data_IF_181345696399
#
_entry.id   IF_181345696399
#
_cell.length_a   1.000
_cell.length_b   1.000
_cell.length_c   1.000
_cell.angle_alpha   90.00
_cell.angle_beta   90.00
_cell.angle_gamma   90.00
#
_symmetry.space_group_name_H-M   'P 1'
#
loop_
_entity.id
_entity.type
_entity.pdbx_description
1 polymer ?
#
# COMPACT_ATOMS: atom_id res chain seq x y z
N UNK A 1 10.13 6.07 15.58
CA UNK A 1 9.19 5.04 15.91
C UNK A 1 8.31 4.69 15.12
N UNK A 2 8.20 2.77 15.36
CA UNK A 2 7.32 2.16 14.19
C UNK A 2 5.84 2.58 14.70
N UNK A 3 4.87 3.02 13.70
CA UNK A 3 3.52 3.45 13.98
C UNK A 3 2.76 2.08 13.47
N UNK A 4 2.64 1.01 14.37
CA UNK A 4 1.78 -0.23 14.54
C UNK A 4 0.64 -0.27 13.21
N UNK A 5 -0.01 0.74 13.39
CA UNK A 5 -1.24 0.89 12.51
C UNK A 5 -1.07 1.24 10.73
N UNK A 6 0.54 2.34 10.83
CA UNK A 6 0.78 3.06 9.65
C UNK A 6 0.18 1.61 8.16
N UNK A 7 0.78 0.45 8.75
CA UNK A 7 0.71 -0.53 7.21
C UNK A 7 -0.76 -1.04 7.10
N UNK A 8 -1.86 -1.53 8.34
CA UNK A 8 -3.16 -0.76 7.88
C UNK A 8 -3.95 -0.37 7.14
N UNK A 9 -3.67 0.78 7.85
CA UNK A 9 -4.55 1.82 7.03
C UNK A 9 -4.13 2.62 5.79
N UNK A 10 -2.53 2.20 5.87
CA UNK A 10 -2.06 2.48 3.80
C UNK A 10 -2.72 1.18 3.29
N UNK A 11 -2.46 0.30 3.39
CA UNK A 11 -3.61 -1.13 2.75
C UNK A 11 -5.07 -1.03 3.00
N UNK A 12 -5.57 -0.73 3.87
CA UNK A 12 -6.86 -0.23 3.59
C UNK A 12 -7.30 0.50 2.12
N UNK A 13 -6.26 2.04 2.46
CA UNK A 13 -6.74 3.10 1.35
C UNK A 13 -6.72 2.55 0.13
N UNK A 14 -5.09 2.16 -0.02
CA UNK A 14 -4.72 1.42 -1.74
C UNK A 14 -5.85 0.46 -2.23
N UNK A 15 -6.02 0.13 -1.21
CA UNK A 15 -7.00 -1.77 -1.38
C UNK A 15 -8.57 -0.62 -2.32
N UNK A 16 -9.12 0.83 -1.12
CA UNK A 16 -10.06 0.76 -1.57
C UNK A 16 -10.08 1.88 -2.99
N UNK A 17 -9.05 2.39 -3.29
CA UNK A 17 -8.60 3.08 -4.54
C UNK A 17 -8.40 1.94 -5.59
N UNK A 18 -7.48 1.69 -5.90
CA UNK A 18 -7.51 0.52 -6.90
C UNK A 18 -7.85 -0.70 -7.26
N UNK A 19 -8.80 -1.20 -6.19
CA UNK A 19 -9.63 -3.04 -6.11
C UNK A 19 -10.84 -2.15 -6.71
N UNK A 20 -11.91 -3.23 -6.72
CA UNK A 20 -13.40 -3.37 -6.98
C UNK A 20 -13.21 -4.36 -5.53
N UNK A 21 -13.85 -3.59 -4.17
CA UNK A 21 -14.09 -4.18 -3.10
C UNK A 21 -15.54 -4.93 -3.61
N UNK A 22 -16.55 -4.33 -4.12
CA UNK A 22 -17.47 -5.40 -4.64
C UNK A 22 -17.64 -6.76 -5.27
N UNK A 23 -16.11 -6.73 -6.00
CA UNK A 23 -15.35 -8.57 -5.75
C UNK A 23 -15.45 -9.00 -4.90
N UNK A 24 -15.97 -10.44 -4.45
CA UNK A 24 -15.39 -10.98 -3.13
C UNK A 24 -13.97 -11.78 -3.18
N UNK A 25 -13.71 -11.84 -3.86
CA UNK A 25 -12.08 -12.55 -4.21
C UNK A 25 -11.37 -10.95 -3.65
N UNK A 26 -11.48 -10.14 -4.07
CA UNK A 26 -10.52 -8.70 -3.96
C UNK A 26 -11.13 -8.26 -2.00
N UNK A 27 -12.03 -8.43 -1.62
CA UNK A 27 -12.63 -8.38 -0.83
C UNK A 27 -11.79 -9.41 0.49
N UNK A 28 -12.08 -10.49 0.13
CA UNK A 28 -11.60 -11.49 0.91
C UNK A 28 -9.65 -10.97 1.04
N UNK A 29 -9.26 -10.94 -0.21
CA UNK A 29 -7.51 -10.81 0.01
C UNK A 29 -7.30 -9.40 0.22
N UNK A 30 -8.24 -8.29 0.55
CA UNK A 30 -8.24 -7.34 1.42
C UNK A 30 -7.91 -7.85 2.87
N UNK A 31 -8.97 -9.02 3.17
CA UNK A 31 -8.93 -9.33 4.55
C UNK A 31 -7.84 -10.05 4.99
N UNK A 32 -7.68 -10.77 4.61
CA UNK A 32 -5.90 -11.98 4.67
C UNK A 32 -4.86 -10.96 4.77
N UNK A 33 -4.77 -9.89 3.77
CA UNK A 33 -3.91 -8.88 4.22
C UNK A 33 -4.04 -8.35 5.33
N UNK A 34 -4.54 -7.84 5.73
CA UNK A 34 -5.16 -7.09 7.18
C UNK A 34 -4.85 -8.04 8.63
N UNK A 35 -4.52 -9.25 8.00
CA UNK A 35 -4.40 -10.17 9.48
C UNK A 35 -2.82 -10.41 9.48
N UNK A 36 -2.25 -10.43 8.67
CA UNK A 36 -0.75 -10.00 8.28
C UNK A 36 -0.32 -8.99 9.30
N UNK A 37 1.10 -9.37 9.57
CA UNK A 37 1.96 -7.71 10.30
C UNK A 37 2.85 -7.60 9.36
N UNK A 38 2.13 -6.27 8.98
CA UNK A 38 3.08 -5.28 7.70
C UNK A 38 3.46 -4.01 8.45
N UNK A 39 4.58 -4.09 7.58
CA UNK A 39 5.48 -3.01 8.20
C UNK A 39 5.20 -1.79 7.36
N UNK A 40 5.49 -0.50 7.34
CA UNK A 40 5.21 0.77 6.54
C UNK A 40 6.68 1.49 6.41
N UNK A 41 7.13 0.79 5.36
CA UNK A 41 8.43 1.49 5.08
C UNK A 41 8.65 2.97 3.95
N UNK A 42 9.02 4.28 5.35
CA UNK A 42 8.94 5.54 4.57
C UNK A 42 10.22 5.63 4.17
N UNK A 43 10.26 6.01 2.60
CA UNK A 43 11.58 6.59 1.81
C UNK A 43 11.43 8.23 1.57
N UNK A 44 12.52 8.49 2.49
CA UNK A 44 12.89 10.17 2.33
C UNK A 44 13.89 10.42 1.34
N UNK A 45 14.10 10.76 0.05
CA UNK A 45 15.11 10.38 -0.60
C UNK A 45 15.75 11.88 -0.46
N UNK A 46 17.02 11.94 0.05
CA UNK A 46 17.89 13.22 -0.03
C UNK A 46 18.08 13.75 -1.45
N UNK A 47 17.56 13.00 -2.51
CA UNK A 47 17.74 13.52 -4.32
C UNK A 47 17.08 12.74 -4.72
N UNK A 48 16.39 13.15 -5.97
CA UNK A 48 15.28 12.64 -6.77
C UNK A 48 16.07 12.68 -8.43
N UNK A 49 15.64 11.95 -9.14
CA UNK A 49 17.18 11.61 -10.09
C UNK A 49 15.68 11.34 -11.17
N UNK A 50 15.32 11.89 -12.37
CA UNK A 50 13.97 12.05 -13.39
C UNK A 50 14.66 10.81 -14.31
N UNK A 51 14.28 10.22 -15.25
CA UNK A 51 14.66 9.89 -16.38
C UNK A 51 13.67 9.61 -17.52
N UNK A 52 13.55 10.65 -18.55
CA UNK A 52 12.52 10.41 -19.52
C UNK A 52 13.44 9.64 -20.70
N UNK A 53 12.81 8.87 -21.16
CA UNK A 53 13.24 8.17 -22.53
C UNK A 53 12.50 9.06 -23.65
N UNK A 54 13.05 9.92 -24.19
CA UNK A 54 13.02 10.73 -25.00
C UNK A 54 12.89 9.68 -26.79
N UNK A 55 11.14 9.80 -26.85
CA UNK A 55 10.47 9.05 -27.83
C UNK A 55 11.08 9.48 -29.59
#
# INVERSE_FOLDING_TARGET
MVEPEGARALLSRLASRYWDLGDPSRANMLEEMLAEDWVRVVIQPQKIYRYSLDS
#
